data_IF_255185354563
#
_entry.id   IF_255185354563
#
_cell.length_a   1.000
_cell.length_b   1.000
_cell.length_c   1.000
_cell.angle_alpha   90.00
_cell.angle_beta   90.00
_cell.angle_gamma   90.00
#
_symmetry.space_group_name_H-M   'P 1'
#
loop_
_entity.id
_entity.type
_entity.pdbx_description
1 polymer ?
#
# COMPACT_ATOMS: atom_id res chain seq x y z
N UNK A 1 11.22 17.78 -32.26
CA UNK A 1 11.03 15.89 -32.78
C UNK A 1 9.64 16.63 -31.99
N UNK A 2 8.18 16.40 -32.76
CA UNK A 2 7.06 16.29 -32.72
C UNK A 2 6.43 15.13 -32.45
N UNK A 3 6.40 14.44 -31.22
CA UNK A 3 5.69 13.26 -31.10
C UNK A 3 4.21 13.09 -31.48
N UNK A 4 4.11 12.30 -32.73
CA UNK A 4 2.95 12.41 -33.30
C UNK A 4 1.81 12.04 -32.48
N UNK A 5 0.55 12.68 -32.18
CA UNK A 5 -0.83 12.50 -31.49
C UNK A 5 -1.09 11.27 -31.51
N UNK A 6 -1.15 10.79 -30.48
CA UNK A 6 -2.02 9.13 -29.75
C UNK A 6 -3.03 9.11 -31.25
N UNK A 7 -2.81 8.17 -31.89
CA UNK A 7 -4.27 7.57 -32.87
C UNK A 7 -5.22 7.00 -31.81
N UNK A 8 -6.42 7.42 -31.49
CA UNK A 8 -7.64 7.39 -30.65
C UNK A 8 -7.71 6.01 -31.33
N UNK A 9 -6.98 4.74 -30.90
CA UNK A 9 -7.79 3.40 -31.77
C UNK A 9 -8.88 2.78 -30.27
N UNK A 10 -9.85 2.45 -30.92
CA UNK A 10 -11.08 1.56 -30.01
C UNK A 10 -10.24 0.26 -28.93
N UNK A 11 -9.77 0.86 -27.51
CA UNK A 11 -9.87 -0.43 -26.87
C UNK A 11 -9.87 -1.63 -26.89
N UNK A 12 -9.70 -2.73 -27.17
CA UNK A 12 -10.12 -4.53 -27.29
C UNK A 12 -11.25 -4.27 -25.52
N UNK A 13 -11.58 -5.55 -25.87
CA UNK A 13 -11.95 -6.25 -24.72
C UNK A 13 -11.11 -6.72 -23.61
N UNK A 14 -9.86 -7.37 -24.07
CA UNK A 14 -9.06 -7.37 -23.04
C UNK A 14 -8.14 -6.31 -22.47
N UNK A 15 -7.92 -5.47 -23.44
CA UNK A 15 -7.44 -4.00 -23.05
C UNK A 15 -8.20 -3.39 -22.14
N UNK A 16 -9.78 -3.30 -21.76
CA UNK A 16 -10.41 -2.89 -20.76
C UNK A 16 -10.35 -3.60 -19.71
N UNK A 17 -10.59 -4.91 -19.70
CA UNK A 17 -10.63 -5.81 -18.54
C UNK A 17 -8.80 -5.49 -17.79
N UNK A 18 -7.77 -5.36 -18.56
CA UNK A 18 -6.44 -5.60 -17.97
C UNK A 18 -6.50 -3.80 -17.73
N UNK A 19 -7.07 -2.99 -18.24
CA UNK A 19 -7.20 -1.62 -17.45
C UNK A 19 -7.85 -1.57 -15.86
N UNK A 20 -8.85 -2.50 -15.91
CA UNK A 20 -10.27 -2.36 -15.01
C UNK A 20 -9.42 -3.05 -13.65
N UNK A 21 -8.54 -4.19 -13.80
CA UNK A 21 -7.95 -4.75 -13.18
C UNK A 21 -6.90 -4.19 -12.66
N UNK A 22 -6.19 -3.00 -13.54
CA UNK A 22 -4.88 -1.97 -12.93
C UNK A 22 -5.60 -1.34 -12.06
N UNK A 23 -7.02 -0.52 -12.18
CA UNK A 23 -7.46 0.26 -11.05
C UNK A 23 -7.98 -0.26 -9.83
N UNK A 24 -7.90 -1.90 -9.65
CA UNK A 24 -8.54 -2.46 -8.76
C UNK A 24 -7.61 -3.25 -7.89
N UNK A 25 -6.51 -2.61 -8.41
CA UNK A 25 -4.90 -3.64 -7.16
C UNK A 25 -4.57 -3.52 -6.18
N UNK A 26 -4.62 -2.07 -5.83
CA UNK A 26 -3.78 -1.68 -4.46
C UNK A 26 -4.70 -0.99 -3.32
N UNK A 27 -5.78 -0.34 -3.82
CA UNK A 27 -6.66 0.08 -3.02
C UNK A 27 -7.71 -0.85 -2.15
N UNK A 28 -7.69 -1.92 -2.88
CA UNK A 28 -8.88 -3.47 -2.26
C UNK A 28 -8.10 -3.86 -1.10
N UNK A 29 -6.78 -4.36 -1.20
CA UNK A 29 -5.45 -4.60 -0.52
C UNK A 29 -5.24 -3.71 0.75
N UNK A 30 -5.47 -2.63 0.51
CA UNK A 30 -5.05 -1.88 1.62
C UNK A 30 -6.50 -1.12 2.70
N UNK A 31 -7.18 -1.52 2.05
CA UNK A 31 -8.95 -1.51 2.37
C UNK A 31 -8.98 -2.76 3.45
N UNK A 32 -8.58 -3.63 3.27
CA UNK A 32 -8.32 -5.43 3.71
C UNK A 32 -7.48 -5.28 4.72
N UNK A 33 -6.31 -4.73 4.52
CA UNK A 33 -5.31 -4.38 5.52
C UNK A 33 -5.85 -3.34 6.85
N UNK A 34 -6.51 -2.54 6.47
CA UNK A 34 -7.15 -1.27 7.20
C UNK A 34 -8.13 -2.05 8.30
N UNK A 35 -9.34 -3.02 7.72
CA UNK A 35 -10.15 -3.27 8.15
C UNK A 35 -9.36 -4.86 9.40
N UNK A 36 -8.72 -5.45 8.99
CA UNK A 36 -7.74 -6.08 9.85
C UNK A 36 -7.55 -5.86 10.87
N UNK A 37 -6.39 -4.57 10.69
CA UNK A 37 -5.75 -4.16 11.91
C UNK A 37 -6.77 -3.20 12.70
N UNK A 38 -7.45 -2.68 12.39
CA UNK A 38 -8.51 -2.04 12.98
C UNK A 38 -9.32 -3.45 14.08
N UNK A 39 -10.01 -4.30 13.39
CA UNK A 39 -10.44 -5.57 13.71
C UNK A 39 -9.47 -5.86 15.21
N UNK A 40 -8.18 -6.19 14.75
CA UNK A 40 -7.18 -6.67 15.69
C UNK A 40 -7.20 -6.02 16.54
N UNK A 41 -6.95 -4.35 16.48
CA UNK A 41 -6.99 -3.31 17.29
C UNK A 41 -8.57 -3.86 18.52
N UNK A 42 -9.20 -3.96 18.47
CA UNK A 42 -10.61 -3.98 18.86
C UNK A 42 -10.69 -4.74 19.43
N UNK A 43 -9.90 -6.25 19.01
CA UNK A 43 -10.41 -7.20 19.53
C UNK A 43 -8.98 -7.84 20.57
N UNK A 44 -7.95 -6.86 21.21
CA UNK A 44 -7.16 -6.92 21.81
C UNK A 44 -7.62 -7.34 23.05
N UNK A 45 -7.16 -8.31 24.19
CA UNK A 45 -7.79 -8.73 25.52
C UNK A 45 -7.45 -7.21 25.97
N UNK A 46 -6.92 -6.59 25.85
CA UNK A 46 -7.08 -4.76 27.24
C UNK A 46 -7.61 -4.32 26.58
N UNK A 47 -8.21 -3.82 25.66
CA UNK A 47 -9.38 -3.57 24.67
C UNK A 47 -10.54 -4.09 25.46
N UNK A 48 -11.02 -5.85 25.27
CA UNK A 48 -12.12 -6.28 25.88
C UNK A 48 -11.86 -6.28 27.07
N UNK A 49 -10.90 -6.67 28.23
CA UNK A 49 -10.95 -6.32 29.46
C UNK A 49 -11.52 -5.09 29.94
N UNK A 50 -10.91 -3.94 29.26
CA UNK A 50 -11.53 -2.55 29.78
C UNK A 50 -13.28 -2.45 29.30
N UNK A 51 -13.46 -2.99 27.99
CA UNK A 51 -15.18 -3.24 27.36
C UNK A 51 -16.07 -3.90 28.68
N UNK A 52 -15.28 -4.92 29.10
CA UNK A 52 -16.07 -5.75 30.55
C UNK A 52 -16.13 -5.32 31.65
N UNK A 53 -15.62 -3.71 31.80
CA UNK A 53 -15.85 -3.24 32.71
C UNK A 53 -16.99 -1.79 32.87
N UNK A 54 -17.67 -1.96 31.57
CA UNK A 54 -18.53 -0.92 31.87
C UNK A 54 -18.35 0.07 30.79
N UNK A 55 -17.45 0.41 30.04
CA UNK A 55 -16.87 1.41 28.90
C UNK A 55 -17.47 0.73 27.13
N UNK A 56 -18.87 0.96 27.17
CA UNK A 56 -19.28 0.93 25.57
C UNK A 56 -18.33 1.01 24.62
N UNK A 57 -17.34 2.08 24.56
CA UNK A 57 -16.75 3.17 23.53
C UNK A 57 -16.10 2.08 22.70
N UNK A 58 -15.49 0.92 22.44
CA UNK A 58 -14.95 -0.18 21.86
C UNK A 58 -15.26 0.00 20.33
N UNK A 59 -16.84 0.53 19.70
CA UNK A 59 -17.14 0.31 18.49
C UNK A 59 -16.96 1.79 18.21
N UNK A 60 -16.70 2.69 19.13
CA UNK A 60 -16.88 4.05 18.76
C UNK A 60 -15.04 4.31 18.71
N UNK A 61 -14.30 3.25 19.33
CA UNK A 61 -12.84 3.52 18.66
C UNK A 61 -12.67 2.93 17.52
N UNK A 62 -13.31 1.58 17.06
CA UNK A 62 -12.85 1.04 15.94
C UNK A 62 -13.36 1.67 14.56
N UNK A 63 -15.01 2.54 14.74
CA UNK A 63 -15.50 3.55 13.88
C UNK A 63 -14.30 4.54 13.47
N UNK A 64 -13.86 5.10 14.81
CA UNK A 64 -12.58 6.46 14.90
C UNK A 64 -11.25 6.12 14.12
N UNK A 65 -10.94 4.78 14.45
CA UNK A 65 -9.42 4.18 13.73
C UNK A 65 -9.94 3.94 12.66
N UNK A 66 -11.31 3.19 11.89
CA UNK A 66 -11.10 2.82 10.70
C UNK A 66 -11.36 4.19 9.83
N UNK A 67 -11.79 5.33 10.00
CA UNK A 67 -11.83 6.82 9.15
C UNK A 67 -10.80 7.20 9.61
N UNK A 68 -9.85 7.81 10.26
CA UNK A 68 -8.52 8.01 10.18
C UNK A 68 -8.03 7.25 9.79
N UNK A 69 -7.66 6.03 9.25
CA UNK A 69 -7.02 4.78 8.41
C UNK A 69 -7.36 5.02 7.50
N UNK A 70 -8.46 5.06 6.75
CA UNK A 70 -9.13 5.09 5.74
C UNK A 70 -8.14 6.54 5.05
N UNK A 71 -9.04 7.55 5.76
CA UNK A 71 -8.18 8.72 5.43
C UNK A 71 -6.87 9.28 5.21
N UNK A 72 -5.71 8.97 6.17
CA UNK A 72 -4.29 9.11 5.87
C UNK A 72 -3.57 7.80 5.61
N UNK A 73 -4.34 6.38 5.47
CA UNK A 73 -3.84 5.23 4.57
C UNK A 73 -4.00 5.17 2.99
N UNK A 74 -5.12 5.30 2.61
CA UNK A 74 -5.70 5.75 1.45
C UNK A 74 -5.88 6.47 0.40
N UNK A 75 -6.76 7.84 1.58
CA UNK A 75 -6.96 9.20 0.48
C UNK A 75 -5.76 10.46 0.54
N UNK A 76 -4.98 10.42 1.60
CA UNK A 76 -4.01 11.10 1.83
C UNK A 76 -2.66 11.18 0.82
N UNK A 77 -2.35 10.52 1.09
CA UNK A 77 -1.11 9.84 0.39
C UNK A 77 -1.05 9.93 -1.30
N UNK A 78 -2.37 9.74 -1.66
CA UNK A 78 -3.13 10.09 -3.17
C UNK A 78 -3.03 11.95 -3.16
N UNK A 79 -4.31 12.63 -2.62
CA UNK A 79 -4.67 13.46 -2.65
C UNK A 79 -3.55 14.87 -3.60
N UNK A 80 -2.00 14.82 -3.16
CA UNK A 80 -1.58 15.61 -3.62
C UNK A 80 -1.18 15.10 -5.26
N UNK A 81 -1.51 13.98 -5.23
CA UNK A 81 -1.31 13.77 -7.04
C UNK A 81 -2.67 14.28 -7.82
N UNK A 82 -3.83 13.60 -6.98
CA UNK A 82 -5.16 14.50 -7.72
C UNK A 82 -5.38 16.02 -7.94
N UNK A 83 -4.54 17.16 -6.92
CA UNK A 83 -4.15 18.06 -6.72
C UNK A 83 -3.80 18.64 -8.38
N UNK A 84 -2.43 17.66 -8.53
CA UNK A 84 -1.84 17.91 -9.53
C UNK A 84 -1.87 17.87 -10.94
N UNK A 85 -2.70 16.57 -10.54
CA UNK A 85 -3.46 16.37 -12.35
C UNK A 85 -4.81 17.11 -12.46
N UNK A 86 -5.51 17.49 -11.58
CA UNK A 86 -6.71 18.22 -11.52
C UNK A 86 -5.88 20.18 -12.20
N UNK A 87 -4.58 20.27 -11.78
CA UNK A 87 -4.19 21.34 -12.46
C UNK A 87 -3.36 21.56 -13.27
N UNK A 88 -3.27 20.24 -14.17
CA UNK A 88 -3.01 19.83 -15.42
C UNK A 88 -1.47 19.99 -15.18
N UNK A 89 -0.69 19.97 -14.39
CA UNK A 89 0.49 20.05 -14.08
C UNK A 89 1.43 18.47 -14.73
N UNK A 90 0.45 17.48 -13.76
CA UNK A 90 0.70 16.37 -14.49
C UNK A 90 -0.09 16.00 -15.33
N UNK A 91 0.07 15.29 -16.63
CA UNK A 91 -0.34 14.43 -17.65
C UNK A 91 -1.11 13.44 -16.97
N UNK A 92 -1.90 12.58 -16.22
CA UNK A 92 -2.58 11.75 -15.98
C UNK A 92 -1.75 10.28 -16.68
N UNK A 93 -1.07 9.71 -15.80
CA UNK A 93 -0.18 8.05 -16.09
C UNK A 93 0.58 7.70 -17.09
N UNK A 94 0.54 8.83 -17.63
CA UNK A 94 2.19 8.92 -18.79
C UNK A 94 2.96 10.21 -18.16
N UNK A 95 3.54 10.35 -16.99
CA UNK A 95 3.93 11.26 -16.36
C UNK A 95 5.18 10.93 -17.38
N UNK A 96 5.67 12.14 -17.40
CA UNK A 96 7.34 12.15 -17.69
C UNK A 96 8.37 11.47 -16.57
N UNK A 97 9.48 10.74 -16.73
CA UNK A 97 10.34 10.47 -15.66
C UNK A 97 10.43 11.92 -14.49
N UNK A 98 11.05 13.09 -14.92
CA UNK A 98 10.64 14.12 -14.17
C UNK A 98 9.47 14.40 -13.19
N UNK A 99 8.09 14.16 -13.99
CA UNK A 99 7.11 14.63 -12.69
C UNK A 99 7.15 13.14 -11.88
N UNK A 100 7.50 12.01 -11.92
CA UNK A 100 7.27 11.09 -11.24
C UNK A 100 8.12 11.23 -9.98
N UNK A 101 9.10 11.94 -9.96
CA UNK A 101 9.97 12.50 -8.84
C UNK A 101 8.67 13.29 -8.00
N UNK A 102 8.37 14.02 -8.22
CA UNK A 102 7.47 14.96 -7.41
C UNK A 102 6.44 13.99 -7.01
N UNK A 103 5.57 13.15 -7.72
CA UNK A 103 4.47 12.03 -7.09
C UNK A 103 5.72 11.01 -5.96
N UNK A 104 6.11 10.32 -6.54
CA UNK A 104 7.05 9.64 -4.91
C UNK A 104 7.36 10.42 -4.09
N UNK A 105 7.68 11.64 -4.07
CA UNK A 105 8.32 12.76 -3.27
C UNK A 105 7.08 13.29 -2.55
N UNK A 106 5.89 13.61 -2.84
CA UNK A 106 4.54 13.47 -2.02
C UNK A 106 3.82 12.58 -1.57
N UNK A 107 4.45 11.39 -2.08
CA UNK A 107 3.83 10.45 -2.22
C UNK A 107 5.25 9.43 -0.33
N UNK A 108 6.33 9.91 -0.94
CA UNK A 108 6.92 9.75 1.23
C UNK A 108 6.69 10.57 2.25
N UNK A 109 6.22 12.14 1.79
CA UNK A 109 5.62 12.79 2.76
C UNK A 109 4.47 12.19 3.10
N UNK A 110 3.60 12.07 2.43
CA UNK A 110 2.09 11.55 3.02
C UNK A 110 2.30 10.48 3.85
N UNK A 111 2.88 9.37 3.59
CA UNK A 111 3.54 8.19 4.40
C UNK A 111 4.13 8.41 5.74
N UNK A 112 5.17 9.83 5.90
CA UNK A 112 5.54 10.26 6.93
C UNK A 112 4.97 10.51 7.69
N UNK A 113 3.50 11.52 7.17
CA UNK A 113 2.42 12.72 8.11
C UNK A 113 2.19 10.92 8.86
N UNK A 114 1.65 9.82 8.05
CA UNK A 114 0.92 9.28 9.16
C UNK A 114 1.58 8.53 9.59
N UNK A 115 2.74 7.98 9.42
CA UNK A 115 3.23 7.52 10.83
C UNK A 115 3.37 8.45 12.18
N UNK A 116 3.38 9.77 11.62
CA UNK A 116 3.80 10.64 12.92
C UNK A 116 2.14 10.75 12.83
N UNK A 117 1.14 10.75 12.18
CA UNK A 117 -0.39 10.83 13.20
C UNK A 117 -0.47 9.38 14.08
N UNK A 118 0.22 8.41 13.32
CA UNK A 118 -0.56 6.89 14.37
C UNK A 118 0.72 6.83 15.31
N UNK A 119 1.87 7.37 15.64
CA UNK A 119 2.72 7.81 17.18
C UNK A 119 1.84 8.51 17.89
N UNK A 120 1.50 9.70 17.43
CA UNK A 120 0.24 10.59 18.06
C UNK A 120 -0.58 9.65 19.23
N UNK A 121 -1.57 9.42 18.04
CA UNK A 121 -2.77 8.51 18.24
C UNK A 121 -2.64 7.35 19.42
N UNK A 122 -1.04 6.66 18.97
CA UNK A 122 -0.91 5.78 20.39
C UNK A 122 -0.55 6.49 21.55
N UNK A 123 -0.37 7.50 21.41
CA UNK A 123 0.23 8.26 23.34
C UNK A 123 -1.36 8.79 23.53
N UNK A 124 -2.65 9.38 23.16
CA UNK A 124 -3.31 9.56 22.78
C UNK A 124 -4.54 8.74 23.40
N UNK A 125 -4.36 8.09 22.59
CA UNK A 125 -5.65 6.62 22.39
C UNK A 125 -5.57 5.51 23.76
N UNK A 126 -3.90 5.62 23.90
CA UNK A 126 -3.82 4.57 24.91
C UNK A 126 -3.79 2.89 24.30
N UNK A 127 -4.19 3.27 22.54
CA UNK A 127 -4.61 1.57 21.99
C UNK A 127 -3.55 1.51 21.32
N UNK A 128 -3.02 -0.11 20.48
CA UNK A 128 -1.71 -0.26 20.32
C UNK A 128 -1.84 0.05 18.83
N UNK A 129 -0.86 1.04 18.32
CA UNK A 129 -1.04 1.64 16.88
C UNK A 129 0.09 1.04 16.01
N UNK A 130 1.02 -0.05 16.77
CA UNK A 130 2.06 -0.16 16.38
C UNK A 130 2.16 -1.08 14.72
N UNK A 131 1.30 -1.90 14.31
CA UNK A 131 1.06 -2.45 13.41
C UNK A 131 0.93 -1.05 12.33
N UNK A 132 0.03 -0.51 12.47
CA UNK A 132 0.11 1.16 11.33
C UNK A 132 1.36 1.66 11.27
N UNK A 133 1.83 1.58 12.26
CA UNK A 133 3.30 2.35 12.82
C UNK A 133 4.08 2.05 11.71
N UNK A 134 4.30 0.51 11.81
CA UNK A 134 5.34 -0.43 11.17
C UNK A 134 4.80 -0.45 9.27
N UNK A 135 3.49 -0.45 9.42
CA UNK A 135 2.97 -0.49 8.02
C UNK A 135 3.23 1.03 7.51
N UNK A 136 2.99 2.16 7.96
CA UNK A 136 3.15 3.17 7.67
C UNK A 136 4.64 3.43 7.32
N UNK A 137 5.84 2.71 8.23
CA UNK A 137 7.30 2.65 7.57
C UNK A 137 7.14 1.99 6.75
N UNK A 138 7.10 0.91 6.22
CA UNK A 138 7.17 0.28 4.91
C UNK A 138 6.85 0.66 3.93
N UNK A 139 5.49 1.40 3.84
CA UNK A 139 5.48 2.03 2.72
C UNK A 139 6.23 3.27 2.48
N UNK A 140 6.67 3.83 3.61
CA UNK A 140 7.86 5.31 3.41
C UNK A 140 8.94 4.78 2.93
N UNK A 141 9.67 3.64 3.40
CA UNK A 141 10.55 3.08 2.77
C UNK A 141 10.55 2.88 1.26
N UNK A 142 9.35 1.79 0.39
CA UNK A 142 9.24 1.89 -0.18
C UNK A 142 9.85 2.97 -1.27
N UNK A 143 8.44 3.78 -0.99
CA UNK A 143 8.40 5.00 -1.59
C UNK A 143 9.65 5.58 -1.74
N UNK A 144 10.68 5.61 -1.21
CA UNK A 144 12.22 6.64 -0.75
C UNK A 144 12.45 5.45 -1.72
N UNK A 145 12.97 4.22 -1.59
CA UNK A 145 13.43 3.30 -2.30
C UNK A 145 13.08 3.40 -4.29
N UNK A 146 11.57 3.30 -4.78
CA UNK A 146 11.32 4.22 -5.83
C UNK A 146 11.84 5.19 -6.17
N UNK A 147 11.91 6.52 -5.17
CA UNK A 147 12.82 7.45 -5.70
C UNK A 147 13.72 7.74 -6.06
N UNK A 148 15.09 6.94 -5.30
CA UNK A 148 16.37 6.51 -5.80
C UNK A 148 16.05 5.27 -6.91
N UNK A 149 15.16 4.65 -6.87
CA UNK A 149 15.41 3.81 -8.76
C UNK A 149 14.90 4.03 -9.79
N UNK A 150 13.88 5.20 -9.55
CA UNK A 150 13.14 5.82 -10.50
C UNK A 150 14.27 6.71 -10.99
N UNK A 151 14.69 8.19 -10.23
CA UNK A 151 15.54 9.18 -10.21
C UNK A 151 16.64 9.34 -10.85
N UNK A 152 17.69 8.25 -9.60
CA UNK A 152 18.88 8.14 -9.42
C UNK A 152 19.62 6.74 -10.59
N UNK A 153 18.89 5.90 -10.13
CA UNK A 153 19.49 5.07 -11.32
C UNK A 153 18.67 4.79 -12.66
N UNK A 154 18.17 5.62 -12.78
CA UNK A 154 17.43 5.68 -14.23
C UNK A 154 16.51 4.82 -14.62
N UNK A 155 16.29 3.35 -14.11
CA UNK A 155 15.79 2.29 -13.99
C UNK A 155 13.87 2.89 -13.72
N UNK A 156 12.89 1.89 -14.10
CA UNK A 156 11.63 1.50 -14.30
C UNK A 156 11.06 0.85 -13.13
N UNK A 157 10.21 0.66 -11.85
CA UNK A 157 9.38 -0.34 -11.25
C UNK A 157 8.12 -0.35 -11.38
N UNK A 158 7.67 -1.16 -11.42
CA UNK A 158 5.95 -1.58 -10.81
C UNK A 158 5.45 -1.21 -9.69
N UNK A 159 4.94 -0.22 -9.57
CA UNK A 159 4.67 0.63 -8.40
C UNK A 159 3.12 -0.26 -7.91
N UNK A 160 2.76 -1.06 -8.92
CA UNK A 160 1.56 -1.90 -8.80
C UNK A 160 1.63 -2.67 -7.82
N UNK A 161 2.77 -3.45 -8.65
CA UNK A 161 3.06 -4.55 -7.88
C UNK A 161 4.38 -4.27 -6.81
N UNK A 162 4.64 -3.30 -6.74
CA UNK A 162 5.57 -3.54 -4.68
C UNK A 162 4.45 -2.75 -3.78
N UNK A 163 3.42 -1.64 -4.32
CA UNK A 163 1.85 -1.77 -3.61
C UNK A 163 1.57 -3.07 -3.10
N UNK A 164 0.52 -3.83 -4.11
CA UNK A 164 0.15 -4.90 -3.85
C UNK A 164 1.10 -6.24 -3.19
N UNK A 165 2.35 -6.37 -3.54
CA UNK A 165 2.72 -7.20 -2.95
C UNK A 165 3.03 -7.01 -1.70
N UNK A 166 3.59 -5.87 -1.39
CA UNK A 166 3.62 -4.85 0.43
C UNK A 166 2.75 -5.19 1.50
N UNK A 167 1.25 -4.86 0.50
CA UNK A 167 0.05 -5.02 1.44
C UNK A 167 -0.46 -6.73 1.64
N UNK A 168 0.10 -7.56 0.24
CA UNK A 168 -0.65 -8.92 0.76
C UNK A 168 0.64 -9.21 2.08
N UNK A 169 2.07 -9.16 2.22
CA UNK A 169 2.90 -9.65 2.72
C UNK A 169 2.50 -9.50 3.78
N UNK A 170 1.68 -8.18 3.92
CA UNK A 170 1.83 -7.34 5.25
C UNK A 170 0.69 -7.93 6.00
N UNK A 171 -0.47 -8.10 5.21
CA UNK A 171 -1.92 -9.05 5.08
C UNK A 171 -1.15 -10.21 6.21
N UNK A 172 -0.42 -11.24 4.96
CA UNK A 172 0.08 -12.65 5.44
C UNK A 172 0.44 -12.66 6.99
N UNK A 173 1.65 -11.24 7.13
CA UNK A 173 2.15 -11.53 8.30
C UNK A 173 1.18 -11.25 9.19
N UNK A 174 0.33 -10.31 9.24
CA UNK A 174 -0.13 -9.78 10.07
C UNK A 174 -1.58 -10.83 10.15
N UNK A 175 -1.71 -12.01 9.54
CA UNK A 175 -2.91 -13.12 10.16
C UNK A 175 -1.64 -14.07 10.49
N UNK A 176 -1.26 -14.67 9.87
CA UNK A 176 -0.25 -15.73 10.49
C UNK A 176 0.28 -15.47 11.60
N UNK A 177 0.47 -14.83 11.67
CA UNK A 177 0.87 -14.62 13.52
C UNK A 177 -0.22 -14.07 14.21
N UNK A 178 -1.05 -13.75 13.94
CA UNK A 178 -2.72 -13.21 15.00
C UNK A 178 -3.85 -14.33 15.00
N UNK A 179 -4.05 -15.38 13.40
CA UNK A 179 -5.08 -15.68 13.06
C UNK A 179 -5.47 -17.17 13.44
N UNK A 180 -4.46 -17.74 13.86
CA UNK A 180 -4.45 -19.36 14.12
C UNK A 180 -4.72 -20.55 13.09
N UNK A 181 -5.05 -19.82 11.58
CA UNK A 181 -5.09 -20.49 10.66
C UNK A 181 -4.17 -21.13 9.93
N UNK A 182 -3.98 -21.98 9.77
CA UNK A 182 -3.02 -22.54 8.82
C UNK A 182 -2.47 -21.78 7.57
N UNK A 183 -1.35 -21.42 8.01
CA UNK A 183 -0.65 -19.94 7.89
C UNK A 183 -0.38 -20.22 6.02
N UNK A 184 -0.23 -21.26 5.78
CA UNK A 184 0.34 -21.63 4.05
C UNK A 184 -0.68 -21.03 3.10
N UNK A 185 -2.31 -21.83 3.42
CA UNK A 185 -3.12 -21.47 2.56
C UNK A 185 -3.89 -19.98 2.50
N UNK A 186 -3.54 -19.40 3.72
CA UNK A 186 -4.17 -17.95 3.36
C UNK A 186 -3.24 -17.48 2.86
N UNK A 187 -1.98 -17.52 2.40
CA UNK A 187 -0.72 -17.41 2.05
C UNK A 187 -0.95 -17.39 0.68
N UNK A 188 -1.08 -18.54 0.33
CA UNK A 188 -1.47 -19.40 -1.24
C UNK A 188 -2.43 -18.09 -2.15
N UNK A 189 -3.71 -18.44 -1.40
CA UNK A 189 -4.88 -17.63 -1.82
C UNK A 189 -4.75 -15.87 -1.71
N UNK A 190 -3.43 -14.86 -1.26
CA UNK A 190 -3.60 -13.86 -1.11
C UNK A 190 -2.77 -13.55 -2.25
N UNK A 191 -1.51 -14.78 -2.54
CA UNK A 191 -0.62 -14.71 -3.83
C UNK A 191 -1.16 -14.78 -4.98
N UNK A 192 -2.32 -15.69 -5.48
CA UNK A 192 -3.20 -15.68 -6.62
C UNK A 192 -3.62 -14.61 -7.16
N UNK A 193 -3.59 -13.66 -6.23
CA UNK A 193 -4.01 -12.14 -7.06
C UNK A 193 -2.88 -11.14 -7.75
N UNK A 194 -1.64 -11.87 -7.48
CA UNK A 194 -0.20 -11.29 -7.87
C UNK A 194 -0.47 -11.47 -9.60
N UNK A 195 -0.62 -12.39 -10.07
CA UNK A 195 -0.47 -12.89 -11.21
C UNK A 195 -1.67 -12.42 -12.13
N UNK A 196 -2.52 -11.92 -11.74
CA UNK A 196 -3.79 -11.37 -12.43
C UNK A 196 -2.80 -9.43 -12.84
N UNK A 197 -2.55 -9.44 -12.11
CA UNK A 197 -2.19 -8.07 -11.71
C UNK A 197 -0.79 -7.86 -12.64
N UNK A 198 -0.01 -8.62 -12.28
CA UNK A 198 1.33 -8.80 -13.10
C UNK A 198 0.39 -9.16 -14.92
N UNK A 199 -0.30 -9.91 -15.05
CA UNK A 199 -0.44 -9.92 -16.41
C UNK A 199 -1.12 -8.62 -17.11
N UNK A 200 -2.03 -7.92 -16.30
CA UNK A 200 -2.49 -6.97 -16.78
C UNK A 200 -1.73 -5.51 -16.45
N UNK A 201 -0.69 -5.31 -16.61
CA UNK A 201 0.36 -4.53 -16.23
C UNK A 201 1.70 -4.81 -17.60
N UNK A 202 1.51 -6.33 -17.82
CA UNK A 202 2.70 -6.38 -19.04
C UNK A 202 1.52 -6.62 -19.81
N UNK A 203 0.50 -6.69 -20.30
CA UNK A 203 -0.41 -6.34 -21.77
C UNK A 203 -0.36 -5.12 -21.63
N UNK A 204 -0.85 -4.11 -20.54
CA UNK A 204 -0.56 -2.70 -20.85
C UNK A 204 0.72 -1.92 -21.80
N UNK A 205 1.52 -2.57 -21.60
CA UNK A 205 3.04 -2.60 -21.80
C UNK A 205 3.31 -2.19 -23.28
N UNK A 206 2.71 -3.48 -24.17
CA UNK A 206 2.47 -2.87 -25.82
C UNK A 206 0.97 -1.63 -26.29
N UNK A 207 0.24 -1.76 -25.32
CA UNK A 207 -1.15 -1.10 -25.88
C UNK A 207 -1.13 0.53 -25.30
N UNK A 208 -0.50 0.59 -24.56
CA UNK A 208 -0.71 2.38 -23.89
C UNK A 208 0.84 2.82 -23.68
N UNK A 209 1.89 2.21 -23.82
CA UNK A 209 3.22 2.47 -23.38
C UNK A 209 2.96 2.67 -21.35
N UNK A 210 2.15 2.32 -21.19
CA UNK A 210 2.01 2.84 -19.80
C UNK A 210 1.91 0.97 -18.74
N UNK A 211 2.66 -0.19 -19.82
CA UNK A 211 2.53 -1.25 -18.92
C UNK A 211 4.20 -1.36 -18.19
N UNK A 212 4.44 -2.80 -18.20
CA UNK A 212 5.82 -2.76 -17.20
C UNK A 212 6.05 -4.02 -18.27
N UNK A 213 7.91 -3.99 -18.77
CA UNK A 213 8.20 -5.65 -18.64
C UNK A 213 8.33 -6.74 -17.14
N UNK A 214 8.72 -7.74 -17.89
CA UNK A 214 8.72 -8.82 -16.92
C UNK A 214 9.61 -8.56 -15.78
N UNK A 215 10.71 -7.97 -15.73
CA UNK A 215 11.77 -7.80 -14.95
C UNK A 215 11.32 -6.46 -14.23
N UNK A 216 10.36 -5.42 -14.35
CA UNK A 216 10.03 -4.30 -13.55
C UNK A 216 8.85 -4.84 -13.01
N UNK A 217 8.45 -5.64 -13.38
CA UNK A 217 7.23 -6.55 -12.32
C UNK A 217 7.97 -7.45 -11.39
N UNK A 218 9.09 -8.16 -11.68
CA UNK A 218 9.82 -8.26 -10.00
C UNK A 218 10.57 -8.07 -9.91
N UNK A 219 10.92 -6.71 -9.99
CA UNK A 219 12.18 -6.01 -9.07
C UNK A 219 10.54 -5.05 -7.96
N UNK A 220 9.39 -5.20 -8.87
CA UNK A 220 8.26 -4.54 -7.79
C UNK A 220 7.86 -4.97 -6.55
N UNK A 221 7.92 -6.78 -7.13
CA UNK A 221 7.57 -7.75 -6.35
C UNK A 221 8.40 -7.69 -5.07
N UNK A 222 9.62 -8.04 -5.92
CA UNK A 222 10.54 -8.28 -4.58
C UNK A 222 11.19 -6.73 -3.85
N UNK A 223 10.75 -5.53 -4.68
CA UNK A 223 11.12 -4.40 -3.45
C UNK A 223 10.26 -4.40 -2.52
N UNK A 224 8.51 -4.81 -2.86
CA UNK A 224 7.58 -5.14 -1.81
C UNK A 224 7.68 -5.82 -0.99
N UNK A 225 7.98 -6.98 -0.95
CA UNK A 225 8.14 -8.00 -0.14
C UNK A 225 9.20 -8.03 0.88
N UNK A 226 10.57 -8.00 0.79
CA UNK A 226 11.70 -7.77 1.15
C UNK A 226 11.96 -5.91 2.03
N UNK A 227 11.20 -5.18 1.60
CA UNK A 227 11.37 -4.00 2.16
C UNK A 227 10.21 -4.63 3.58
N UNK A 228 8.78 -4.86 2.99
CA UNK A 228 8.42 -5.41 4.50
C UNK A 228 8.66 -6.74 5.37
N UNK A 229 9.18 -8.15 4.92
CA UNK A 229 10.08 -8.42 5.62
C UNK A 229 11.06 -8.01 6.23
N UNK A 230 11.84 -7.07 5.69
CA UNK A 230 12.92 -6.58 6.97
C UNK A 230 12.49 -5.46 7.50
N UNK A 231 11.83 -4.59 7.09
CA UNK A 231 11.07 -3.47 8.07
C UNK A 231 10.51 -4.06 9.49
N UNK A 232 9.53 -5.27 9.52
CA UNK A 232 9.44 -6.15 10.49
C UNK A 232 10.77 -6.75 11.17
N UNK A 233 11.62 -7.63 10.85
CA UNK A 233 12.60 -7.79 11.22
C UNK A 233 13.08 -6.67 12.25
N UNK A 234 13.01 -5.51 11.61
CA UNK A 234 13.72 -4.80 12.46
C UNK A 234 12.90 -4.34 13.60
N UNK A 235 11.98 -4.16 13.41
CA UNK A 235 11.00 -3.92 14.63
C UNK A 235 10.78 -4.68 15.58
N UNK A 236 11.56 -5.98 15.35
CA UNK A 236 11.55 -7.01 16.48
C UNK A 236 12.77 -6.99 16.93
N UNK A 237 13.83 -6.57 16.22
CA UNK A 237 15.12 -6.35 16.79
C UNK A 237 15.79 -5.31 17.68
N UNK A 238 14.64 -4.35 17.76
CA UNK A 238 14.60 -3.36 18.12
C UNK A 238 13.69 -2.97 19.47
N UNK A 239 13.33 -4.28 19.97
CA UNK A 239 12.40 -4.60 20.96
C UNK A 239 11.25 -3.58 20.80
N UNK A 240 10.43 -2.83 19.87
CA UNK A 240 9.29 -2.70 19.55
C UNK A 240 8.69 -4.22 19.98
N UNK A 241 7.72 -4.63 21.04
CA UNK A 241 6.83 -5.31 20.83
C UNK A 241 5.94 -4.97 19.79
N UNK A 242 6.44 -5.65 18.54
CA UNK A 242 5.01 -5.75 17.81
C UNK A 242 3.47 -6.33 18.62
N UNK A 243 2.77 -5.69 18.62
CA UNK A 243 1.34 -6.07 19.41
C UNK A 243 1.56 -7.79 19.30
N UNK A 244 2.23 -8.28 20.06
CA UNK A 244 1.44 -10.24 20.37
C UNK A 244 0.56 -9.73 21.58
N UNK A 245 -0.31 -10.21 21.09
CA UNK A 245 -1.62 -10.24 21.77
C UNK A 245 -1.42 -11.27 23.04
#
# INVERSE_FOLDING_TARGET
>A
MIEPAPIKRKKTKTEKLAYGITIATITPFQILLIIWFSYSICHSPQLIALGNQGYPHIYIYQIIIDTISIFFISIFPLLPVFILNKKGKIKSYTTQREDRFVLLGLSSIGWFIVILVYIILDQILLVNMRNFIIFGTAYFIIALINIVITSGLKFKTSLHMSGATSSITMLYISYAYFGGVPEYQLLALLFLFLPPIAWAKWKMQKSFQRGHTIPQLISGFLIGFIVVYLTIITYRFLGFPIAWF
#
